data_IF_580108386322
#
_entry.id   IF_580108386322
#
_cell.length_a   1.000
_cell.length_b   1.000
_cell.length_c   1.000
_cell.angle_alpha   90.00
_cell.angle_beta   90.00
_cell.angle_gamma   90.00
#
_symmetry.space_group_name_H-M   'P 1'
#
loop_
_entity.id
_entity.type
_entity.pdbx_description
1 polymer ?
#
# COMPACT_ATOMS: atom_id res chain seq x y z
N UNK A 1 -13.42 -37.61 23.65
CA UNK A 1 -12.96 -36.60 22.38
C UNK A 1 -11.52 -36.69 22.39
N UNK A 2 -11.14 -37.22 21.20
CA UNK A 2 -9.55 -37.06 20.64
C UNK A 2 -9.47 -35.93 20.77
N UNK A 3 -7.91 -35.81 21.18
CA UNK A 3 -7.05 -34.93 21.62
C UNK A 3 -6.77 -33.32 20.58
N UNK A 4 -7.12 -34.51 18.98
CA UNK A 4 -6.88 -33.89 17.67
C UNK A 4 -7.82 -33.26 17.36
N UNK A 5 -9.25 -33.61 18.15
CA UNK A 5 -10.86 -33.00 17.96
C UNK A 5 -10.75 -31.54 18.81
N UNK A 6 -10.15 -31.72 19.80
CA UNK A 6 -10.19 -30.50 20.72
C UNK A 6 -9.07 -29.08 20.38
N UNK A 7 -7.75 -29.93 19.66
CA UNK A 7 -7.01 -28.95 19.17
C UNK A 7 -7.82 -28.53 18.03
N UNK A 8 -8.20 -28.66 17.05
CA UNK A 8 -9.06 -28.26 15.88
C UNK A 8 -10.21 -27.46 16.55
N UNK A 9 -10.77 -27.50 17.63
CA UNK A 9 -11.96 -26.85 17.93
C UNK A 9 -11.68 -25.58 18.55
N UNK A 10 -10.28 -25.69 19.46
CA UNK A 10 -9.39 -24.20 20.25
C UNK A 10 -8.67 -23.62 18.60
N UNK A 11 -8.49 -24.40 17.89
CA UNK A 11 -7.60 -23.98 16.84
C UNK A 11 -8.84 -22.97 15.87
N UNK A 12 -9.57 -23.49 16.01
CA UNK A 12 -10.69 -22.45 15.01
C UNK A 12 -11.56 -21.54 16.06
N UNK A 13 -11.28 -21.39 17.17
CA UNK A 13 -11.71 -20.28 17.85
C UNK A 13 -10.57 -19.00 18.23
N UNK A 14 -9.02 -19.42 18.35
CA UNK A 14 -8.21 -18.41 18.50
C UNK A 14 -7.70 -18.01 16.66
N UNK A 15 -8.48 -18.63 15.43
CA UNK A 15 -8.28 -18.44 14.27
C UNK A 15 -9.41 -17.27 13.97
N UNK A 16 -10.96 -17.37 14.65
CA UNK A 16 -11.78 -16.36 14.54
C UNK A 16 -10.65 -14.97 15.77
N UNK A 17 -10.82 -15.11 16.10
CA UNK A 17 -10.22 -13.65 17.26
C UNK A 17 -9.10 -13.47 16.33
N UNK A 18 -7.73 -13.84 15.77
CA UNK A 18 -6.81 -13.30 15.00
C UNK A 18 -7.35 -12.96 13.94
N UNK A 19 -8.59 -13.35 12.98
CA UNK A 19 -9.19 -12.60 11.87
C UNK A 19 -9.53 -11.28 11.78
N UNK A 20 -10.65 -11.52 13.12
CA UNK A 20 -10.96 -10.00 14.17
C UNK A 20 -10.14 -9.26 14.03
N UNK A 21 -9.32 -9.50 14.77
CA UNK A 21 -7.77 -8.44 15.35
C UNK A 21 -7.62 -8.05 13.97
N UNK A 22 -7.38 -8.98 13.23
CA UNK A 22 -6.42 -8.50 11.61
C UNK A 22 -7.29 -7.55 11.05
N UNK A 23 -8.23 -8.04 11.14
CA UNK A 23 -9.93 -6.86 9.95
C UNK A 23 -9.89 -5.87 10.93
N UNK A 24 -9.90 -5.98 12.16
CA UNK A 24 -10.11 -4.23 13.08
C UNK A 24 -8.45 -3.36 12.92
N UNK A 25 -7.77 -3.63 12.60
CA UNK A 25 -6.61 -3.27 12.49
C UNK A 25 -6.35 -2.74 11.27
N UNK A 26 -6.76 -3.33 9.96
CA UNK A 26 -6.88 -3.11 8.90
C UNK A 26 -8.06 -1.92 8.06
N UNK A 27 -9.16 -1.78 8.89
CA UNK A 27 -10.17 -1.15 9.24
C UNK A 27 -9.58 0.12 9.91
N UNK A 28 -9.18 0.65 10.86
CA UNK A 28 -8.23 1.45 11.71
C UNK A 28 -7.01 1.86 10.61
N UNK A 29 -6.47 1.32 9.92
CA UNK A 29 -4.98 1.31 9.02
C UNK A 29 -6.16 2.50 8.02
N UNK A 30 -7.02 2.20 7.30
CA UNK A 30 -8.02 2.15 6.61
C UNK A 30 -8.85 3.34 6.76
N UNK A 31 -8.73 4.16 8.16
CA UNK A 31 -9.79 5.27 8.53
C UNK A 31 -9.15 6.18 8.54
N UNK A 32 -7.73 5.73 8.89
CA UNK A 32 -6.72 6.49 9.45
C UNK A 32 -5.64 7.10 7.82
N UNK A 33 -5.41 6.07 7.18
CA UNK A 33 -5.21 6.80 5.31
C UNK A 33 -6.38 7.89 4.91
N UNK A 34 -7.06 7.47 5.06
CA UNK A 34 -8.54 8.63 4.21
C UNK A 34 -7.91 9.92 5.13
N UNK A 35 -7.47 10.09 6.83
CA UNK A 35 -7.17 11.50 7.19
C UNK A 35 -5.43 11.68 6.62
N UNK A 36 -4.70 11.04 6.80
CA UNK A 36 -3.48 11.71 6.13
C UNK A 36 -3.24 11.20 5.20
N UNK A 37 -4.80 11.21 3.85
CA UNK A 37 -4.61 11.85 2.25
C UNK A 37 -3.59 12.48 2.07
N UNK A 38 -2.47 12.14 0.82
CA UNK A 38 -1.40 13.58 0.76
C UNK A 38 -2.33 14.81 0.33
N UNK A 39 -2.30 15.81 0.42
CA UNK A 39 -2.78 17.09 0.18
C UNK A 39 -4.07 17.54 1.21
N UNK A 40 -4.44 17.06 2.46
CA UNK A 40 -5.58 17.13 3.33
C UNK A 40 -5.01 17.94 3.91
N UNK A 41 -6.24 18.82 4.83
CA UNK A 41 -6.02 20.03 5.79
C UNK A 41 -4.69 19.34 6.91
N UNK A 42 -5.69 17.70 7.29
CA UNK A 42 -3.96 17.57 8.31
C UNK A 42 -2.87 17.43 7.80
N UNK A 43 -2.26 17.14 6.80
CA UNK A 43 -0.68 17.55 6.59
C UNK A 43 -0.38 18.71 6.72
N UNK A 44 -1.29 20.14 6.34
CA UNK A 44 -1.03 21.32 6.91
C UNK A 44 -0.71 21.17 7.96
N UNK A 45 -1.61 20.98 9.08
CA UNK A 45 -1.61 20.94 10.51
C UNK A 45 -0.29 20.50 11.18
N UNK A 46 -0.46 19.47 10.67
CA UNK A 46 0.95 18.89 11.53
C UNK A 46 2.85 18.31 11.03
N UNK A 47 2.00 18.81 9.67
CA UNK A 47 3.51 18.93 9.07
C UNK A 47 3.52 17.98 8.34
N UNK A 48 4.54 18.12 6.64
CA UNK A 48 4.43 17.15 5.92
C UNK A 48 5.67 15.38 6.67
N UNK A 49 6.34 16.15 7.54
CA UNK A 49 7.24 15.15 8.04
C UNK A 49 6.69 14.14 8.89
N UNK A 50 5.88 14.70 9.81
CA UNK A 50 4.99 13.92 11.31
C UNK A 50 4.07 12.97 10.36
N UNK A 51 3.23 13.52 9.15
CA UNK A 51 2.26 12.58 8.03
C UNK A 51 3.00 11.56 7.41
N UNK A 52 4.10 11.84 7.01
CA UNK A 52 5.17 10.65 6.00
C UNK A 52 5.09 9.46 7.56
N UNK A 53 5.91 10.23 8.51
CA UNK A 53 6.28 9.05 9.61
C UNK A 53 5.18 7.74 9.62
N UNK A 54 3.39 9.27 9.83
CA UNK A 54 2.52 7.96 10.11
C UNK A 54 2.31 7.04 8.90
N UNK A 55 2.45 7.68 7.46
CA UNK A 55 1.84 7.07 6.55
C UNK A 55 2.56 5.72 6.75
N UNK A 56 4.15 5.71 6.54
CA UNK A 56 5.27 4.87 6.58
C UNK A 56 4.61 3.30 7.86
N UNK A 57 4.27 4.02 8.49
CA UNK A 57 3.81 3.26 10.31
C UNK A 57 2.73 2.08 9.71
N UNK A 58 1.56 3.23 9.24
CA UNK A 58 0.15 2.57 8.55
C UNK A 58 0.51 1.27 7.22
N UNK A 59 1.68 1.58 6.52
CA UNK A 59 2.00 0.15 5.43
C UNK A 59 2.66 -0.59 6.08
N UNK A 60 3.86 -0.42 7.15
CA UNK A 60 4.32 -1.27 8.42
C UNK A 60 2.88 -2.65 8.65
N UNK A 61 1.96 -1.70 9.34
CA UNK A 61 0.77 -2.69 9.89
C UNK A 61 0.36 -3.24 8.82
N UNK A 62 0.01 -2.80 7.99
CA UNK A 62 -0.27 -3.73 6.99
C UNK A 62 0.67 -5.23 6.31
N UNK A 63 1.54 -4.62 6.02
CA UNK A 63 2.76 -5.96 5.87
C UNK A 63 2.79 -6.52 6.69
N UNK A 64 2.36 -6.36 8.36
CA UNK A 64 2.42 -7.18 9.71
C UNK A 64 1.30 -7.99 9.08
N UNK A 65 0.36 -7.51 9.41
CA UNK A 65 -1.24 -8.11 9.07
C UNK A 65 -1.07 -9.11 7.74
N UNK A 66 -0.80 -8.83 6.72
CA UNK A 66 -0.73 -9.69 5.81
C UNK A 66 0.30 -11.12 6.05
N UNK A 67 1.91 -10.85 6.46
CA UNK A 67 2.09 -11.94 7.24
C UNK A 67 1.33 -12.71 8.56
N UNK A 68 0.91 -12.24 9.16
CA UNK A 68 0.16 -12.89 10.20
C UNK A 68 -0.93 -13.81 9.60
N UNK A 69 -1.61 -13.50 8.81
CA UNK A 69 -2.61 -14.09 8.02
C UNK A 69 -2.28 -15.17 6.92
N UNK A 70 -1.13 -15.03 6.68
CA UNK A 70 -0.37 -16.29 6.09
C UNK A 70 0.24 -16.77 7.13
N UNK A 71 0.79 -16.68 7.92
CA UNK A 71 0.99 -17.46 9.28
C UNK A 71 0.06 -18.31 9.96
N UNK A 72 -1.08 -17.75 9.93
CA UNK A 72 -2.80 -18.44 10.33
C UNK A 72 -3.12 -19.55 9.63
N UNK A 73 -3.29 -18.94 8.30
CA UNK A 73 -3.56 -19.70 7.18
C UNK A 73 -2.38 -21.32 6.84
N UNK A 74 -1.55 -20.99 7.20
CA UNK A 74 -0.19 -22.48 6.85
C UNK A 74 -0.61 -22.96 8.50
N UNK A 75 -0.89 -22.84 9.51
CA UNK A 75 -1.22 -23.23 10.59
C UNK A 75 -2.39 -24.04 10.48
N UNK A 76 -3.63 -23.32 10.01
CA UNK A 76 -5.36 -23.97 9.74
C UNK A 76 -4.80 -25.22 9.10
N UNK A 77 -3.82 -25.03 7.63
CA UNK A 77 -3.58 -26.25 7.11
C UNK A 77 -3.11 -27.43 7.72
N UNK A 78 -2.06 -26.71 8.38
CA UNK A 78 -1.07 -27.64 9.31
C UNK A 78 -1.98 -28.79 9.74
N UNK A 79 -2.65 -28.08 11.16
CA UNK A 79 -4.07 -28.59 11.78
C UNK A 79 -4.52 -29.70 11.01
N UNK A 80 -5.22 -28.94 9.79
CA UNK A 80 -6.55 -29.78 8.87
C UNK A 80 -5.54 -31.36 8.36
N UNK A 81 -4.75 -31.19 7.83
CA UNK A 81 -4.00 -32.19 7.56
C UNK A 81 -3.95 -33.34 8.67
N UNK A 82 -3.48 -33.06 9.55
CA UNK A 82 -3.13 -34.09 10.59
C UNK A 82 -4.46 -34.66 10.82
N UNK A 83 -5.36 -33.19 10.93
CA UNK A 83 -7.22 -34.16 11.45
C UNK A 83 -7.63 -35.26 10.31
N UNK A 84 -6.70 -34.88 8.74
CA UNK A 84 -7.56 -35.85 7.60
C UNK A 84 -6.49 -37.20 8.07
N UNK A 85 -5.21 -37.68 8.21
CA UNK A 85 -4.26 -37.94 8.35
C UNK A 85 -4.90 -39.03 9.64
N UNK A 86 -5.36 -38.61 11.05
CA UNK A 86 -5.38 -39.28 12.09
C UNK A 86 -7.38 -39.75 11.99
N UNK A 87 -8.25 -39.35 11.17
CA UNK A 87 -9.30 -39.88 11.13
C UNK A 87 -9.64 -41.00 10.69
N UNK A 88 -10.29 -42.03 11.38
CA UNK A 88 -10.32 -43.66 11.21
C UNK A 88 -10.86 -43.52 10.21
N UNK A 89 -10.46 -44.60 8.78
CA UNK A 89 -11.52 -44.32 7.55
C UNK A 89 -12.50 -44.86 8.11
N UNK A 90 -13.78 -44.16 7.89
CA UNK A 90 -15.15 -44.74 8.48
C UNK A 90 -15.43 -46.28 7.78
N UNK A 91 -15.23 -47.30 7.58
CA UNK A 91 -15.45 -48.28 6.98
C UNK A 91 -16.50 -49.06 7.95
N UNK A 92 -17.41 -48.93 7.60
CA UNK A 92 -18.26 -49.85 8.15
C UNK A 92 -18.48 -51.03 9.11
N UNK A 93 -19.41 -50.09 10.36
CA UNK A 93 -19.58 -51.46 10.92
C UNK A 93 -20.80 -52.27 10.42
N UNK A 94 -20.66 -53.63 10.18
CA UNK A 94 -21.01 -54.67 10.72
C UNK A 94 -20.68 -55.87 11.07
N UNK A 95 -20.74 -56.30 12.37
CA UNK A 95 -20.74 -57.31 13.18
C UNK A 95 -19.39 -57.18 14.61
N UNK A 96 -20.12 -57.35 15.55
CA UNK A 96 -20.18 -58.43 16.52
C UNK A 96 -18.22 -58.89 16.75
N UNK A 97 -17.98 -58.61 18.11
CA UNK A 97 -16.49 -59.34 18.63
C UNK A 97 -15.85 -58.67 19.50
N UNK A 98 -15.68 -59.41 20.51
CA UNK A 98 -14.95 -59.02 21.78
C UNK A 98 -13.63 -58.79 21.25
N UNK A 99 -12.88 -57.56 21.52
CA UNK A 99 -11.65 -57.46 21.06
C UNK A 99 -11.16 -55.82 21.64
N UNK A 100 -10.17 -55.73 22.81
CA UNK A 100 -9.95 -55.00 23.44
C UNK A 100 -9.61 -53.45 22.64
N UNK A 101 -10.31 -52.26 22.91
CA UNK A 101 -10.28 -51.13 22.19
C UNK A 101 -8.73 -50.87 22.50
N UNK A 102 -8.18 -50.86 22.15
CA UNK A 102 -6.85 -50.25 21.65
C UNK A 102 -7.33 -48.56 20.46
N UNK A 103 -7.49 -47.73 21.72
CA UNK A 103 -7.37 -46.36 20.99
C UNK A 103 -5.93 -46.54 20.62
N UNK A 104 -5.70 -45.99 19.75
CA UNK A 104 -4.34 -45.32 19.43
C UNK A 104 -3.96 -44.19 20.07
N UNK A 105 -3.20 -44.33 21.45
CA UNK A 105 -2.87 -42.92 21.94
C UNK A 105 -1.49 -42.51 21.24
N UNK A 106 -1.55 -41.20 20.33
CA UNK A 106 -1.11 -40.52 20.12
C UNK A 106 -0.22 -39.82 21.71
N UNK A 107 1.31 -39.74 21.89
CA UNK A 107 1.53 -39.31 23.11
C UNK A 107 1.67 -37.61 22.54
N UNK A 108 1.41 -37.19 23.84
CA UNK A 108 1.24 -35.36 23.33
C UNK A 108 2.88 -34.55 22.51
N UNK A 109 3.66 -35.31 22.92
CA UNK A 109 5.08 -34.99 21.85
C UNK A 109 5.10 -35.28 20.56
N UNK A 110 4.46 -36.42 20.17
CA UNK A 110 4.59 -36.77 18.67
C UNK A 110 3.86 -36.09 17.78
N UNK A 111 2.59 -35.28 18.54
CA UNK A 111 1.78 -34.42 18.12
C UNK A 111 2.31 -32.76 17.39
N UNK A 112 2.58 -32.75 18.46
CA UNK A 112 3.30 -31.39 18.66
C UNK A 112 4.41 -31.19 17.68
N UNK A 113 5.06 -31.78 17.63
CA UNK A 113 6.02 -32.56 16.12
C UNK A 113 5.93 -32.53 15.25
N UNK A 114 4.87 -33.20 14.74
CA UNK A 114 4.38 -33.24 13.30
C UNK A 114 3.19 -32.10 13.00
N UNK A 115 2.89 -31.16 14.05
CA UNK A 115 2.43 -30.31 14.04
C UNK A 115 3.57 -29.05 13.18
N UNK A 116 4.13 -28.65 13.74
CA UNK A 116 5.39 -28.04 13.53
C UNK A 116 6.15 -28.80 11.93
N UNK A 117 5.96 -29.76 11.54
CA UNK A 117 7.10 -30.45 10.67
C UNK A 117 5.66 -30.06 9.78
N UNK A 118 4.35 -30.16 9.49
CA UNK A 118 3.11 -29.61 8.69
C UNK A 118 3.40 -27.95 8.77
N UNK A 119 3.12 -27.37 9.58
CA UNK A 119 3.21 -26.01 9.88
C UNK A 119 4.31 -25.28 8.88
N UNK A 120 5.72 -25.78 9.12
CA UNK A 120 6.89 -25.58 7.87
C UNK A 120 6.55 -25.40 6.54
N UNK A 121 6.18 -27.08 6.76
CA UNK A 121 6.21 -27.18 5.37
C UNK A 121 4.48 -26.26 4.59
N UNK A 122 3.81 -25.97 5.40
CA UNK A 122 2.44 -25.19 5.00
C UNK A 122 2.93 -23.74 4.69
N UNK A 123 3.76 -23.46 5.75
CA UNK A 123 4.77 -21.84 5.42
C UNK A 123 5.13 -21.91 4.12
N UNK A 124 6.03 -22.29 3.84
CA UNK A 124 6.86 -22.83 2.41
C UNK A 124 6.06 -23.10 0.97
N UNK A 125 4.98 -23.60 1.68
CA UNK A 125 4.12 -23.82 0.23
C UNK A 125 3.28 -22.31 -0.38
N UNK A 126 2.62 -21.47 1.01
CA UNK A 126 1.78 -20.43 0.52
C UNK A 126 3.00 -19.30 0.71
N UNK A 127 4.70 -19.01 0.90
CA UNK A 127 5.22 -18.19 0.52
C UNK A 127 5.89 -18.49 -1.06
N UNK A 128 6.18 -19.38 -1.27
CA UNK A 128 6.50 -20.10 -2.96
C UNK A 128 5.12 -19.75 -3.75
N UNK A 129 4.03 -19.44 -3.63
CA UNK A 129 2.69 -19.36 -3.92
C UNK A 129 1.89 -17.69 -4.15
N UNK A 130 2.67 -16.80 -3.35
CA UNK A 130 2.06 -16.34 -2.77
C UNK A 130 3.16 -14.76 -3.42
N UNK A 131 2.04 -13.77 -3.74
CA UNK A 131 2.72 -12.28 -4.52
C UNK A 131 3.41 -11.28 -3.33
N UNK A 132 4.10 -11.14 -3.88
CA UNK A 132 4.90 -9.66 -3.24
C UNK A 132 3.56 -9.06 -2.09
N UNK A 133 4.09 -8.72 -0.86
CA UNK A 133 3.17 -8.79 0.51
C UNK A 133 2.49 -6.76 -0.47
N UNK A 134 3.29 -6.06 -0.99
CA UNK A 134 3.27 -5.03 -1.64
C UNK A 134 2.57 -4.92 -2.97
N UNK A 135 2.14 -6.20 -3.39
CA UNK A 135 1.17 -6.82 -4.79
C UNK A 135 -0.27 -6.63 -4.24
N UNK A 136 -0.28 -7.01 -2.96
CA UNK A 136 -1.71 -7.79 -2.42
C UNK A 136 -2.67 -6.80 -2.55
N UNK A 137 -4.15 -6.95 -2.50
CA UNK A 137 -5.10 -6.31 -2.28
C UNK A 137 -5.29 -5.37 -1.47
N UNK A 138 -5.01 -5.26 -0.46
CA UNK A 138 -5.39 -5.18 0.83
C UNK A 138 -3.82 -3.77 1.03
N UNK A 139 -3.26 -4.28 0.70
CA UNK A 139 -1.63 -3.04 0.88
C UNK A 139 -1.95 -1.98 -0.41
N UNK A 140 -2.88 -2.56 -1.35
CA UNK A 140 -2.96 -1.32 -2.93
C UNK A 140 -3.97 -0.81 -2.17
N UNK A 141 -5.25 -1.35 -1.79
CA UNK A 141 -6.26 -0.69 -1.33
C UNK A 141 -6.02 1.21 -0.31
N UNK A 142 -4.74 0.20 1.08
CA UNK A 142 -3.86 1.22 1.68
C UNK A 142 -3.65 2.54 0.59
N UNK A 143 -2.81 2.03 -0.37
CA UNK A 143 -1.85 2.87 -0.87
C UNK A 143 -2.61 4.23 -1.59
N UNK A 144 -4.05 3.47 -2.42
CA UNK A 144 -5.30 4.09 -2.87
C UNK A 144 -5.38 5.34 -1.74
N UNK A 145 -5.92 4.71 -1.08
CA UNK A 145 -6.12 5.53 -0.01
C UNK A 145 -5.34 6.59 0.71
N UNK A 146 -4.56 6.50 0.77
CA UNK A 146 -3.15 7.81 0.86
C UNK A 146 -3.04 8.28 -0.03
N UNK A 147 -3.31 7.83 -1.08
CA UNK A 147 -3.11 8.74 -2.37
C UNK A 147 -1.57 8.99 -3.15
N UNK A 148 -1.10 7.54 -3.13
CA UNK A 148 0.38 6.78 -3.36
C UNK A 148 0.58 5.71 -4.41
N UNK A 149 -0.65 5.57 -5.42
CA UNK A 149 -0.84 4.35 -6.16
C UNK A 149 0.01 5.21 -7.36
N UNK A 150 0.62 5.79 -7.89
CA UNK A 150 1.58 6.67 -8.60
C UNK A 150 2.50 5.69 -9.08
N UNK A 151 2.81 4.11 -8.98
CA UNK A 151 4.17 3.45 -9.59
C UNK A 151 4.02 1.82 -10.00
N UNK A 152 2.55 1.85 -10.18
CA UNK A 152 2.20 0.33 -10.83
C UNK A 152 1.33 0.37 -12.32
N UNK A 153 1.21 1.17 -13.09
CA UNK A 153 0.16 1.06 -13.76
C UNK A 153 1.22 1.30 -15.30
N UNK A 154 2.43 1.12 -15.37
CA UNK A 154 3.24 1.00 -16.92
C UNK A 154 2.71 0.15 -17.85
N UNK A 155 2.10 -0.95 -18.02
CA UNK A 155 1.50 -1.54 -18.72
C UNK A 155 -0.37 -1.64 -18.97
N UNK A 156 -0.80 -0.76 -18.33
CA UNK A 156 -2.07 -0.56 -19.25
C UNK A 156 -3.05 0.96 -18.89
N UNK A 157 -2.02 2.06 -18.73
CA UNK A 157 -3.15 3.32 -19.07
C UNK A 157 -4.21 2.68 -19.67
N UNK A 158 -5.19 2.00 -19.17
CA UNK A 158 -6.38 3.40 -19.62
C UNK A 158 -6.01 4.40 -18.91
N UNK A 159 -6.31 5.62 -19.81
CA UNK A 159 -6.06 6.83 -19.42
C UNK A 159 -7.54 6.88 -18.41
N UNK A 160 -7.84 7.37 -17.15
CA UNK A 160 -8.58 7.95 -16.20
C UNK A 160 -8.36 9.02 -16.16
N UNK A 161 -9.13 9.98 -17.42
CA UNK A 161 -8.82 11.34 -17.40
C UNK A 161 -8.96 12.24 -16.10
N UNK A 162 -9.13 11.63 -14.86
CA UNK A 162 -8.76 12.07 -13.50
C UNK A 162 -7.24 12.72 -12.63
N UNK A 163 -6.48 12.11 -13.66
CA UNK A 163 -5.02 11.95 -12.88
C UNK A 163 -4.11 13.03 -14.26
N UNK A 164 -4.36 13.06 -15.02
CA UNK A 164 -3.57 14.46 -16.20
C UNK A 164 -4.00 16.05 -16.00
N UNK A 165 -4.56 16.19 -15.16
CA UNK A 165 -4.99 17.36 -14.39
C UNK A 165 -3.91 18.00 -13.35
N UNK A 166 -3.47 17.03 -12.32
CA UNK A 166 -2.71 17.42 -11.85
C UNK A 166 -1.15 17.69 -11.98
N UNK A 167 -0.71 17.21 -13.15
CA UNK A 167 0.36 17.52 -13.27
C UNK A 167 0.44 18.84 -14.17
N UNK A 168 -0.92 19.12 -15.32
CA UNK A 168 -1.19 20.17 -15.65
C UNK A 168 -1.04 21.68 -14.76
N UNK A 169 -1.70 21.22 -13.69
CA UNK A 169 -1.86 22.86 -12.35
C UNK A 169 -0.42 23.06 -12.24
N UNK A 170 0.75 21.92 -12.17
CA UNK A 170 2.09 22.44 -11.87
C UNK A 170 2.80 22.84 -13.04
N UNK A 171 2.63 22.66 -14.20
CA UNK A 171 3.32 23.39 -15.38
C UNK A 171 3.48 24.68 -15.52
N UNK A 172 4.06 25.77 -15.69
CA UNK A 172 3.76 26.76 -16.17
C UNK A 172 3.54 26.90 -17.63
N UNK A 173 1.71 27.77 -17.87
CA UNK A 173 1.72 28.06 -19.30
C UNK A 173 2.18 28.56 -20.46
N UNK A 174 3.36 29.34 -19.79
CA UNK A 174 4.46 30.28 -20.55
C UNK A 174 5.68 29.14 -20.66
N UNK A 175 6.39 28.78 -19.70
CA UNK A 175 7.52 27.89 -20.46
C UNK A 175 7.12 26.20 -20.11
N UNK A 176 6.41 25.90 -20.14
CA UNK A 176 5.83 24.39 -20.57
C UNK A 176 6.60 23.29 -19.16
N UNK A 177 7.37 23.78 -18.45
CA UNK A 177 8.14 23.17 -17.29
C UNK A 177 7.43 23.79 -16.03
N UNK A 178 7.72 22.59 -15.02
CA UNK A 178 7.77 22.80 -13.79
C UNK A 178 7.80 24.18 -13.08
N UNK A 179 6.08 24.94 -12.43
CA UNK A 179 6.72 26.04 -12.22
C UNK A 179 7.77 26.47 -10.76
N UNK A 180 8.47 27.67 -11.00
CA UNK A 180 9.02 28.15 -9.78
C UNK A 180 8.83 29.23 -9.34
N UNK A 181 9.10 29.34 -7.95
CA UNK A 181 8.10 30.30 -7.50
C UNK A 181 6.79 30.70 -8.04
N UNK A 182 5.45 29.73 -7.91
CA UNK A 182 4.15 29.84 -8.36
C UNK A 182 3.59 31.09 -7.77
N UNK A 183 2.90 32.70 -8.56
CA UNK A 183 2.45 32.86 -8.36
C UNK A 183 1.33 33.32 -9.25
N UNK A 184 0.08 33.59 -8.75
CA UNK A 184 -1.31 33.40 -9.18
C UNK A 184 -1.87 34.93 -9.55
N UNK A 185 -2.52 35.13 -10.41
CA UNK A 185 -3.25 36.27 -10.91
C UNK A 185 -4.58 36.21 -9.46
N UNK A 186 -4.85 37.20 -9.37
CA UNK A 186 -6.01 37.68 -8.40
C UNK A 186 -7.09 38.11 -9.70
N UNK A 187 -7.08 38.30 -10.68
CA UNK A 187 -8.33 38.42 -11.65
C UNK A 187 -8.62 37.20 -12.53
N UNK A 188 -7.67 36.78 -13.23
CA UNK A 188 -7.92 35.47 -14.23
C UNK A 188 -7.88 33.90 -13.00
N UNK A 189 -7.19 34.06 -12.01
CA UNK A 189 -6.74 33.05 -11.03
C UNK A 189 -6.03 31.70 -11.84
N UNK A 190 -5.20 32.08 -13.10
CA UNK A 190 -4.20 31.66 -13.69
C UNK A 190 -2.48 31.90 -13.08
N UNK A 191 -2.06 30.37 -12.39
CA UNK A 191 -0.39 30.31 -11.87
C UNK A 191 0.65 30.24 -13.04
N UNK A 192 1.23 30.82 -12.56
CA UNK A 192 2.37 30.92 -13.70
C UNK A 192 4.01 31.01 -12.68
N UNK A 193 5.41 30.32 -13.02
CA UNK A 193 5.95 30.89 -12.57
C UNK A 193 6.66 32.33 -12.93
N UNK A 194 7.02 32.84 -11.42
CA UNK A 194 7.04 34.35 -11.05
C UNK A 194 7.85 34.81 -12.34
N UNK A 195 9.61 34.31 -12.20
CA UNK A 195 10.36 34.83 -13.47
C UNK A 195 9.36 34.99 -14.84
N UNK A 196 8.72 34.01 -15.29
CA UNK A 196 8.37 33.93 -16.38
C UNK A 196 7.33 35.17 -17.26
N UNK A 197 6.16 35.03 -15.82
CA UNK A 197 4.93 36.03 -15.86
C UNK A 197 5.68 37.77 -15.51
N UNK A 198 6.71 37.78 -14.94
CA UNK A 198 7.04 39.03 -14.60
C UNK A 198 7.66 39.80 -16.23
N UNK A 199 8.61 38.43 -16.75
CA UNK A 199 9.54 39.14 -17.82
C UNK A 199 7.99 39.51 -19.29
N UNK A 200 7.23 38.39 -19.14
CA UNK A 200 5.93 38.22 -20.28
C UNK A 200 5.19 39.69 -20.10
N UNK A 201 4.70 39.93 -19.00
CA UNK A 201 3.93 41.24 -18.58
C UNK A 201 5.44 42.38 -18.88
N UNK A 202 6.31 42.45 -18.99
CA UNK A 202 7.34 43.93 -19.55
C UNK A 202 6.58 43.76 -21.22
N UNK A 203 6.59 42.84 -21.76
CA UNK A 203 6.05 42.67 -23.45
C UNK A 203 4.56 43.16 -23.72
N UNK A 204 3.56 42.24 -23.05
CA UNK A 204 2.31 42.38 -22.76
C UNK A 204 1.63 42.25 -21.44
N UNK A 205 0.57 43.17 -21.66
CA UNK A 205 -0.41 43.44 -20.19
C UNK A 205 -1.41 42.03 -20.42
N UNK A 206 -1.35 41.70 -21.69
CA UNK A 206 -2.44 40.42 -21.65
C UNK A 206 -1.89 38.82 -21.09
N UNK A 207 -3.08 37.91 -19.93
CA UNK A 207 -2.43 37.35 -19.94
C UNK A 207 -2.53 35.78 -21.02
N UNK A 208 -1.36 34.99 -20.65
CA UNK A 208 -0.57 33.98 -22.18
C UNK A 208 -1.48 32.92 -21.95
N UNK A 209 -2.70 32.79 -21.12
CA UNK A 209 -3.46 31.78 -21.20
C UNK A 209 -4.36 31.58 -22.28
N UNK A 210 -4.20 31.10 -23.16
CA UNK A 210 -5.50 30.82 -24.60
C UNK A 210 -6.64 31.16 -24.13
N UNK A 211 -7.91 32.20 -24.56
CA UNK A 211 -8.97 32.35 -24.29
C UNK A 211 -8.92 33.22 -22.93
N UNK A 212 -8.36 33.34 -22.28
CA UNK A 212 -8.21 34.17 -21.03
C UNK A 212 -9.32 35.66 -21.40
N UNK A 213 -9.82 35.99 -20.79
CA UNK A 213 -10.55 37.36 -20.78
C UNK A 213 -9.45 38.45 -20.14
N UNK A 214 -9.11 38.18 -19.76
CA UNK A 214 -8.35 39.02 -18.83
C UNK A 214 -6.63 39.99 -19.72
N UNK A 215 -6.70 40.91 -19.80
CA UNK A 215 -6.46 41.82 -21.20
C UNK A 215 -5.50 42.93 -20.55
N UNK A 216 -5.84 43.20 -18.97
CA UNK A 216 -4.98 44.56 -18.78
C UNK A 216 -4.04 43.79 -17.08
N UNK A 217 -3.50 42.71 -16.82
CA UNK A 217 -2.77 42.25 -16.07
C UNK A 217 -1.86 43.01 -15.30
N UNK A 218 -1.76 43.43 -14.28
CA UNK A 218 -0.90 43.98 -13.66
C UNK A 218 0.14 43.14 -13.21
N UNK A 219 1.45 43.53 -12.48
CA UNK A 219 2.50 42.86 -11.35
C UNK A 219 1.79 42.91 -10.32
N UNK A 220 1.28 43.88 -9.93
CA UNK A 220 0.55 44.13 -8.45
C UNK A 220 -0.65 43.23 -8.42
N UNK A 221 -1.05 42.59 -9.31
CA UNK A 221 -1.93 41.95 -9.01
C UNK A 221 -1.73 40.10 -9.29
N UNK A 222 0.04 39.81 -8.76
CA UNK A 222 0.13 39.35 -9.07
C UNK A 222 0.33 38.67 -7.34
N UNK A 223 -0.05 37.47 -6.58
CA UNK A 223 -0.13 37.14 -5.31
C UNK A 223 0.62 35.69 -5.33
N UNK A 224 1.41 35.31 -4.36
CA UNK A 224 2.65 33.96 -4.00
C UNK A 224 1.18 32.84 -4.19
N UNK A 225 1.44 32.08 -4.95
CA UNK A 225 0.74 30.64 -4.92
C UNK A 225 0.97 29.68 -4.36
N UNK A 226 0.57 29.85 -2.40
CA UNK A 226 0.85 29.14 -1.95
C UNK A 226 0.71 27.64 -2.14
N UNK A 227 -0.18 27.39 -2.61
CA UNK A 227 -0.82 25.77 -2.94
C UNK A 227 -0.27 25.66 -3.97
N UNK A 228 0.07 25.57 -5.30
CA UNK A 228 0.79 25.23 -6.41
C UNK A 228 2.08 25.26 -5.79
N UNK A 229 2.68 26.03 -4.86
CA UNK A 229 4.32 26.06 -4.59
C UNK A 229 4.26 24.53 -3.36
N UNK A 230 2.80 24.42 -2.70
CA UNK A 230 3.24 22.67 -2.24
C UNK A 230 3.23 21.72 -3.02
N UNK A 231 2.31 21.79 -4.10
CA UNK A 231 2.36 20.86 -5.19
C UNK A 231 4.01 20.37 -5.78
N UNK A 232 4.35 21.68 -6.36
CA UNK A 232 5.54 21.85 -7.36
C UNK A 232 6.85 21.00 -5.83
N UNK A 233 6.82 21.53 -4.91
CA UNK A 233 7.71 20.98 -4.09
C UNK A 233 7.37 19.47 -4.12
N UNK A 234 6.43 19.10 -4.12
CA UNK A 234 5.75 17.86 -3.87
C UNK A 234 6.57 16.78 -5.10
N UNK A 235 6.27 17.90 -6.11
CA UNK A 235 6.59 16.90 -7.62
C UNK A 235 8.15 17.15 -7.49
N UNK A 236 8.31 17.51 -7.24
CA UNK A 236 10.28 17.79 -7.48
C UNK A 236 11.11 16.76 -6.20
N UNK A 237 10.39 16.60 -5.44
CA UNK A 237 10.49 15.84 -4.18
C UNK A 237 10.38 14.31 -4.52
N UNK A 238 9.75 13.85 -4.97
CA UNK A 238 9.12 12.99 -5.80
C UNK A 238 10.19 12.25 -7.23
N UNK A 239 10.48 13.39 -8.30
CA UNK A 239 11.25 13.61 -9.13
C UNK A 239 12.55 12.69 -8.53
N UNK A 240 12.85 13.32 -7.68
CA UNK A 240 14.10 13.49 -6.80
C UNK A 240 14.45 11.96 -6.05
N UNK A 241 13.55 11.64 -5.59
CA UNK A 241 13.48 9.90 -5.04
C UNK A 241 13.38 8.99 -5.45
N UNK A 242 12.81 8.82 -6.85
CA UNK A 242 12.46 7.94 -8.26
C UNK A 242 13.79 8.10 -8.50
N UNK A 243 14.76 9.27 -9.12
CA UNK A 243 16.04 9.48 -9.02
C UNK A 243 17.08 8.75 -8.43
N UNK A 244 17.10 8.79 -7.38
CA UNK A 244 17.79 7.70 -6.06
C UNK A 244 17.79 6.36 -6.59
N UNK A 245 16.35 6.49 -6.11
CA UNK A 245 16.07 4.66 -6.16
C UNK A 245 16.49 4.22 -7.44
N UNK A 246 16.06 4.72 -9.07
CA UNK A 246 16.79 4.18 -9.71
C UNK A 246 18.30 4.22 -10.30
N UNK A 247 19.13 4.91 -9.38
CA UNK A 247 20.69 4.83 -9.37
C UNK A 247 20.93 4.15 -8.56
N UNK A 248 20.42 3.56 -7.39
CA UNK A 248 20.62 2.55 -6.22
C UNK A 248 20.50 1.18 -6.91
N UNK A 249 19.05 1.11 -7.82
CA UNK A 249 19.28 -0.35 -8.24
C UNK A 249 19.62 -0.89 -9.48
N UNK A 250 20.23 0.31 -10.18
CA UNK A 250 21.71 0.19 -11.34
C UNK A 250 22.87 -0.31 -10.84
N UNK A 251 23.03 0.05 -9.39
CA UNK A 251 24.67 -0.38 -9.01
C UNK A 251 24.17 -1.81 -8.54
N UNK A 252 23.50 -2.35 -7.63
CA UNK A 252 23.33 -3.40 -7.30
C UNK A 252 22.97 -4.47 -8.43
N UNK A 253 22.84 -4.28 -9.93
CA UNK A 253 23.02 -5.41 -10.92
C UNK A 253 24.63 -5.37 -11.35
N UNK A 254 25.21 -4.82 -11.13
CA UNK A 254 26.91 -5.20 -11.85
C UNK A 254 27.87 -5.92 -11.16
N UNK A 255 27.00 -6.53 -9.63
CA UNK A 255 27.72 -7.49 -9.23
C UNK A 255 28.09 -9.15 -9.12
N UNK A 256 27.01 -9.42 -10.00
CA UNK A 256 26.88 -10.86 -10.96
C UNK A 256 27.36 -11.03 -12.36
N UNK A 257 28.57 -10.47 -12.45
CA UNK A 257 28.47 -10.57 -13.72
C UNK A 257 30.07 -11.28 -13.65
N UNK A 258 30.71 -11.79 -13.36
CA UNK A 258 31.88 -12.80 -12.59
C UNK A 258 31.99 -14.25 -12.06
N UNK A 259 31.77 -14.86 -12.77
CA UNK A 259 32.09 -16.55 -12.27
C UNK A 259 31.99 -17.74 -13.38
#
# INVERSE_FOLDING_TARGET
MSFINLADQFGRGREKECREWIGQNDNMANSLATRFTRGDQFETLLGEEFTDQCRDKLKVIVKDNVSKERKLKAYMNAVKSLKDNYSPPTSQQENDGDGDDIKPQVEEEDFQQKLEENYSKELEKIENNSIMVTQEQRYLKLLEKLGENDDQDDELVVVNPASSDNINRIKCHLTLAVMEDPVRSRTCKHSFSKAAIVHHLRVSKICPVAGCINRNMRTSELEDDPDTAILVRRYKKREELQKKNKAQSALDMDDDDDE
#
